data_IF_178201415756
#
_entry.id   IF_178201415756
#
_cell.length_a   1.000
_cell.length_b   1.000
_cell.length_c   1.000
_cell.angle_alpha   90.00
_cell.angle_beta   90.00
_cell.angle_gamma   90.00
#
_symmetry.space_group_name_H-M   'P 1'
#
loop_
_entity.id
_entity.type
_entity.pdbx_description
1 polymer ?
#
# COMPACT_ATOMS: atom_id res chain seq x y z
N UNK A 1 -36.77 8.22 45.89
CA UNK A 1 -35.36 7.67 45.96
C UNK A 1 -34.71 8.27 45.39
N UNK A 2 -33.73 9.08 45.53
CA UNK A 2 -32.60 9.75 45.31
C UNK A 2 -31.53 8.60 44.93
N UNK A 3 -30.98 8.35 43.57
CA UNK A 3 -29.46 7.12 43.34
C UNK A 3 -28.41 7.95 44.67
N UNK A 4 -27.45 6.89 44.93
CA UNK A 4 -26.66 7.82 45.71
C UNK A 4 -25.40 8.36 44.66
N UNK A 5 -24.81 9.16 44.93
CA UNK A 5 -23.82 9.97 43.69
C UNK A 5 -22.62 8.77 43.42
N UNK A 6 -22.30 8.87 42.18
CA UNK A 6 -21.47 8.13 41.45
C UNK A 6 -20.03 8.24 42.24
N UNK A 7 -19.27 7.14 42.51
CA UNK A 7 -17.97 7.16 43.22
C UNK A 7 -17.08 7.69 41.86
N UNK A 8 -16.31 8.93 42.18
CA UNK A 8 -15.41 9.49 41.45
C UNK A 8 -14.31 8.04 40.76
N UNK A 9 -14.40 7.90 39.58
CA UNK A 9 -13.65 7.44 38.82
C UNK A 9 -12.23 7.09 39.25
N UNK A 10 -11.66 6.32 39.62
CA UNK A 10 -10.30 6.14 40.27
C UNK A 10 -9.43 6.37 39.13
N UNK A 11 -8.64 7.42 38.57
CA UNK A 11 -7.85 7.10 37.05
C UNK A 11 -6.92 6.49 37.12
N UNK A 12 -7.13 5.09 36.26
CA UNK A 12 -6.26 4.03 35.84
C UNK A 12 -5.64 3.95 34.57
N UNK A 13 -4.10 4.08 34.76
CA UNK A 13 -2.94 4.62 33.73
C UNK A 13 -2.94 3.39 32.83
N UNK A 14 -3.44 3.56 31.17
CA UNK A 14 -2.81 2.68 30.19
C UNK A 14 -1.45 1.70 30.71
N UNK A 15 -1.37 0.56 30.59
CA UNK A 15 -0.29 -0.41 30.25
C UNK A 15 1.04 0.67 29.41
N UNK A 16 2.21 0.68 29.20
CA UNK A 16 2.95 0.75 28.42
C UNK A 16 2.61 -0.34 27.11
N UNK A 17 2.68 -0.37 25.63
CA UNK A 17 2.64 -1.20 24.75
C UNK A 17 3.52 -1.05 23.56
N UNK A 18 3.11 -0.39 22.71
CA UNK A 18 4.06 -0.03 21.96
C UNK A 18 5.47 0.97 21.90
N UNK A 19 5.41 1.36 23.05
CA UNK A 19 7.07 2.27 23.13
C UNK A 19 7.89 0.99 23.89
N UNK A 20 7.45 -0.17 24.38
CA UNK A 20 8.07 -1.35 25.08
C UNK A 20 7.73 -2.60 24.46
N UNK A 21 7.10 -2.49 23.65
CA UNK A 21 7.24 -3.46 22.49
C UNK A 21 7.94 -4.45 21.96
N UNK A 22 8.43 -5.65 21.69
CA UNK A 22 9.95 -6.12 20.67
C UNK A 22 9.12 -5.87 19.13
N UNK A 23 9.53 -5.39 18.24
CA UNK A 23 9.14 -5.24 17.22
C UNK A 23 9.79 -6.87 16.28
N UNK A 24 8.68 -7.40 15.13
CA UNK A 24 9.10 -8.70 14.65
C UNK A 24 8.39 -8.06 12.96
N UNK A 25 9.15 -9.51 12.44
CA UNK A 25 8.82 -9.06 10.67
C UNK A 25 7.50 -9.02 10.43
N UNK A 26 6.82 -9.90 10.92
CA UNK A 26 5.37 -10.21 10.95
C UNK A 26 4.34 -9.17 11.10
N UNK A 27 4.81 -8.54 12.20
CA UNK A 27 3.80 -7.05 13.01
C UNK A 27 4.13 -5.87 11.89
N UNK A 28 5.79 -5.85 11.16
CA UNK A 28 6.43 -5.01 10.00
C UNK A 28 5.57 -5.16 9.13
N UNK A 29 5.30 -6.03 8.28
CA UNK A 29 4.84 -6.56 7.45
C UNK A 29 3.06 -6.93 7.06
N UNK A 30 2.63 -6.52 8.55
CA UNK A 30 1.02 -6.63 8.59
C UNK A 30 0.67 -5.21 8.63
N UNK A 31 1.46 -4.13 8.98
CA UNK A 31 1.66 -2.67 8.96
C UNK A 31 1.67 -2.09 7.45
N UNK A 32 3.06 -2.72 7.04
CA UNK A 32 3.14 -2.55 5.58
C UNK A 32 2.27 -2.55 4.69
N UNK A 33 1.67 -3.92 4.86
CA UNK A 33 0.18 -4.30 4.32
C UNK A 33 -0.99 -3.60 4.42
N UNK A 34 -1.10 -3.02 5.26
CA UNK A 34 -2.42 -2.22 5.42
C UNK A 34 -1.78 -0.36 4.92
N UNK A 35 -0.73 -0.25 4.72
CA UNK A 35 -0.16 1.39 4.64
C UNK A 35 -0.33 0.63 3.02
N UNK A 36 0.12 0.13 2.68
CA UNK A 36 0.10 -0.25 0.86
C UNK A 36 -1.18 -0.12 -0.20
N UNK A 37 -2.32 -0.56 1.22
CA UNK A 37 -3.83 -0.87 0.63
C UNK A 37 -4.42 0.74 0.56
N UNK A 38 -3.87 1.19 2.12
CA UNK A 38 -4.58 2.87 1.91
C UNK A 38 -3.58 3.25 0.21
N UNK A 39 -2.52 3.22 0.45
CA UNK A 39 -1.64 4.30 -0.95
C UNK A 39 -2.26 3.54 -2.46
N UNK A 40 -2.89 2.34 -2.31
CA UNK A 40 -3.52 1.62 -3.39
C UNK A 40 -4.65 2.29 -3.74
N UNK A 41 -5.41 2.84 -2.43
CA UNK A 41 -6.97 3.11 -2.97
C UNK A 41 -6.35 5.03 -3.68
N UNK A 42 -5.52 5.40 -3.01
CA UNK A 42 -4.96 6.71 -4.01
C UNK A 42 -4.85 7.05 -5.62
N UNK A 43 -4.03 5.12 -5.56
CA UNK A 43 -3.92 4.65 -7.03
C UNK A 43 -4.92 4.55 -7.92
N UNK A 44 -6.17 3.94 -6.89
CA UNK A 44 -7.47 3.90 -7.86
C UNK A 44 -8.22 4.78 -8.33
N UNK A 45 -8.15 6.39 -7.91
CA UNK A 45 -8.46 7.31 -7.78
C UNK A 45 -7.55 7.82 -8.97
N UNK A 46 -6.08 7.79 -9.18
CA UNK A 46 -5.34 8.24 -10.07
C UNK A 46 -6.33 7.20 -11.52
N UNK A 47 -6.13 6.14 -11.17
CA UNK A 47 -6.31 5.20 -12.51
C UNK A 47 -8.13 5.79 -12.67
N UNK A 48 -9.14 5.95 -12.00
CA UNK A 48 -9.91 6.58 -12.36
C UNK A 48 -10.02 8.28 -13.10
N UNK A 49 -9.20 9.04 -12.35
CA UNK A 49 -8.76 9.99 -13.10
C UNK A 49 -8.62 10.38 -14.63
N UNK A 50 -7.45 9.27 -14.47
CA UNK A 50 -7.07 9.09 -16.10
C UNK A 50 -8.29 8.62 -16.63
N UNK A 51 -8.70 7.30 -16.55
CA UNK A 51 -10.12 7.14 -17.50
C UNK A 51 -10.94 8.14 -17.30
N UNK A 52 -11.54 9.20 -16.84
CA UNK A 52 -11.92 10.41 -16.79
C UNK A 52 -11.27 10.91 -17.87
N UNK A 53 -10.36 11.30 -17.81
CA UNK A 53 -9.62 12.48 -19.04
C UNK A 53 -9.45 11.91 -20.12
N UNK A 54 -9.48 10.44 -20.46
CA UNK A 54 -9.79 10.06 -21.63
C UNK A 54 -10.78 10.12 -21.95
N UNK A 55 -12.33 9.76 -21.73
CA UNK A 55 -13.97 10.02 -21.61
C UNK A 55 -13.82 11.79 -22.15
N UNK A 56 -13.58 12.76 -20.92
CA UNK A 56 -13.51 13.96 -21.59
C UNK A 56 -12.81 14.56 -22.81
N UNK A 57 -11.88 13.89 -22.88
CA UNK A 57 -11.41 14.22 -24.52
C UNK A 57 -11.74 13.45 -25.74
N UNK A 58 -12.12 12.50 -25.59
CA UNK A 58 -13.06 11.94 -26.72
C UNK A 58 -14.31 12.38 -26.94
N UNK A 59 -15.00 13.09 -25.79
CA UNK A 59 -16.43 13.80 -26.17
C UNK A 59 -16.29 14.99 -26.67
N UNK A 60 -14.97 15.49 -26.24
CA UNK A 60 -14.96 16.86 -26.69
C UNK A 60 -15.02 17.94 -26.24
N UNK A 61 -15.31 17.55 -24.50
CA UNK A 61 -15.99 18.38 -23.51
C UNK A 61 -14.83 19.13 -22.93
N UNK A 62 -13.55 18.16 -22.95
CA UNK A 62 -11.80 19.21 -22.64
C UNK A 62 -11.02 18.12 -23.26
N UNK A 63 -10.70 18.56 -24.24
CA UNK A 63 -9.59 17.98 -24.87
C UNK A 63 -8.02 18.12 -24.89
N UNK A 64 -7.97 18.82 -24.16
CA UNK A 64 -6.51 18.71 -23.33
C UNK A 64 -6.73 18.01 -21.95
N UNK A 65 -7.44 17.52 -21.60
CA UNK A 65 -7.78 16.40 -20.00
C UNK A 65 -6.67 15.51 -20.21
N UNK A 66 -6.61 14.92 -21.27
CA UNK A 66 -5.64 13.38 -21.46
C UNK A 66 -4.28 14.16 -21.26
N UNK A 67 -3.98 15.35 -22.39
CA UNK A 67 -2.54 15.73 -22.15
C UNK A 67 -1.91 16.04 -20.87
N UNK A 68 -2.95 17.25 -20.14
CA UNK A 68 -2.60 17.54 -18.85
C UNK A 68 -2.19 16.69 -18.05
N UNK A 69 -2.99 14.91 -18.44
CA UNK A 69 -2.93 14.21 -17.27
C UNK A 69 -1.79 13.44 -17.38
N UNK A 70 -1.25 12.64 -19.09
CA UNK A 70 0.13 12.58 -19.18
C UNK A 70 1.16 13.73 -19.34
N UNK A 71 1.41 14.61 -19.05
CA UNK A 71 2.00 15.76 -18.56
C UNK A 71 2.80 15.75 -17.40
N UNK A 72 1.69 15.37 -16.43
CA UNK A 72 2.01 15.23 -14.84
C UNK A 72 2.34 13.83 -14.88
N UNK A 73 1.70 12.79 -15.19
CA UNK A 73 2.24 11.24 -15.36
C UNK A 73 3.28 10.94 -15.39
N UNK A 74 4.37 11.79 -16.54
CA UNK A 74 5.36 11.83 -17.32
C UNK A 74 6.36 12.68 -16.66
N UNK A 75 6.14 13.42 -15.48
CA UNK A 75 6.81 14.85 -14.53
C UNK A 75 8.21 13.89 -13.96
N UNK A 76 8.65 14.15 -13.31
CA UNK A 76 9.60 13.67 -12.51
C UNK A 76 9.36 13.12 -11.13
N UNK A 77 8.18 14.00 -10.67
CA UNK A 77 6.79 13.82 -9.86
C UNK A 77 6.23 12.61 -9.53
N UNK A 78 5.53 13.02 -11.13
CA UNK A 78 4.56 11.74 -11.67
C UNK A 78 5.22 10.04 -11.35
N UNK A 79 6.58 10.42 -11.86
CA UNK A 79 7.47 9.26 -12.19
C UNK A 79 7.48 8.43 -10.47
N UNK A 80 7.55 9.51 -9.49
CA UNK A 80 8.04 9.02 -8.79
C UNK A 80 6.69 8.39 -7.90
N UNK A 81 5.79 8.95 -8.20
CA UNK A 81 4.30 8.51 -7.32
C UNK A 81 3.94 7.23 -8.17
N UNK A 82 4.28 6.67 -9.38
CA UNK A 82 4.23 5.45 -9.97
C UNK A 82 4.87 4.77 -9.66
N UNK A 83 6.28 4.90 -9.22
CA UNK A 83 7.56 4.00 -8.40
C UNK A 83 6.36 3.84 -7.22
N UNK A 84 6.37 4.60 -6.58
CA UNK A 84 5.88 4.53 -5.16
C UNK A 84 4.77 3.32 -5.13
N UNK A 85 3.47 3.28 -6.23
CA UNK A 85 2.40 2.92 -6.32
C UNK A 85 2.58 1.60 -7.10
N UNK A 86 3.51 1.69 -7.61
CA UNK A 86 4.03 -0.16 -8.11
C UNK A 86 4.59 -1.02 -6.88
N UNK A 87 5.42 -0.04 -6.07
CA UNK A 87 6.06 -0.95 -5.32
C UNK A 87 5.50 -1.04 -3.73
N UNK A 88 4.08 -0.21 -3.84
CA UNK A 88 2.80 -0.26 -2.67
C UNK A 88 2.14 -2.02 -3.49
N UNK A 89 1.74 -2.03 -4.71
CA UNK A 89 0.91 -3.02 -5.22
C UNK A 89 1.42 -3.82 -5.34
N UNK A 90 2.92 -4.50 -5.50
CA UNK A 90 3.67 -5.77 -5.79
C UNK A 90 3.38 -6.10 -4.26
N UNK A 91 3.83 -4.83 -2.83
CA UNK A 91 4.10 -5.58 -1.17
C UNK A 91 3.11 -6.10 -0.64
N UNK A 92 1.90 -4.93 -1.54
CA UNK A 92 0.04 -5.93 -0.92
C UNK A 92 -0.06 -7.12 -2.29
N UNK A 93 0.22 -7.57 -3.12
CA UNK A 93 0.53 -8.60 -3.45
C UNK A 93 0.61 -9.76 -2.93
N UNK A 94 1.84 -9.85 -2.50
CA UNK A 94 2.47 -10.80 -2.09
C UNK A 94 2.71 -10.78 -0.20
N UNK A 95 1.96 -9.95 0.03
CA UNK A 95 1.33 -9.67 1.40
C UNK A 95 -0.01 -10.36 1.49
N UNK A 96 -0.75 -10.29 0.40
CA UNK A 96 -2.09 -10.58 -0.25
C UNK A 96 -2.01 -12.46 -0.28
N UNK A 97 -0.87 -12.38 -0.96
CA UNK A 97 -0.80 -13.89 -1.24
C UNK A 97 -0.51 -14.66 0.30
N UNK A 98 0.15 -14.07 1.26
CA UNK A 98 0.59 -14.79 2.52
C UNK A 98 -0.58 -14.86 3.54
N UNK A 99 -1.60 -13.94 3.14
CA UNK A 99 -3.11 -13.71 4.34
C UNK A 99 -3.88 -14.66 3.17
N UNK A 100 -3.46 -15.46 2.27
CA UNK A 100 -4.30 -16.38 1.99
C UNK A 100 -4.02 -17.91 2.28
N UNK A 101 -2.32 -17.71 2.18
CA UNK A 101 -2.28 -18.62 2.59
C UNK A 101 -1.94 -19.41 4.59
N UNK A 102 -2.33 -18.27 4.72
CA UNK A 102 -2.90 -18.43 6.47
C UNK A 102 -4.32 -18.82 6.39
N UNK A 103 -5.00 -18.02 6.05
CA UNK A 103 -6.68 -18.19 5.54
C UNK A 103 -7.05 -19.46 5.41
N UNK A 104 -5.87 -20.22 4.38
CA UNK A 104 -6.07 -21.63 4.30
C UNK A 104 -5.50 -23.39 5.41
N UNK A 105 -5.08 -22.36 6.60
CA UNK A 105 -4.43 -23.01 7.67
C UNK A 105 -2.99 -23.22 7.54
N UNK A 106 -2.40 -22.98 6.72
CA UNK A 106 -0.84 -22.95 6.53
C UNK A 106 0.06 -21.88 6.98
N UNK A 107 1.32 -22.44 7.60
CA UNK A 107 2.61 -21.39 8.00
C UNK A 107 2.22 -20.38 9.15
N UNK A 108 1.47 -21.32 10.36
CA UNK A 108 1.32 -20.48 11.21
C UNK A 108 2.19 -20.70 12.33
N UNK A 109 3.40 -21.19 12.46
CA UNK A 109 4.63 -21.85 12.93
C UNK A 109 5.62 -20.50 12.64
N UNK A 110 6.38 -20.53 14.20
CA UNK A 110 6.90 -18.87 14.34
C UNK A 110 7.90 -18.91 12.93
N UNK A 111 8.88 -20.09 12.64
CA UNK A 111 9.81 -19.74 11.54
C UNK A 111 9.27 -19.77 10.20
N UNK A 112 7.98 -20.42 9.87
CA UNK A 112 7.41 -20.65 8.68
C UNK A 112 6.56 -18.77 8.69
N UNK A 113 5.74 -18.44 9.35
CA UNK A 113 5.16 -17.31 9.56
C UNK A 113 6.27 -16.22 9.33
N UNK A 114 7.49 -15.84 10.16
CA UNK A 114 8.77 -15.16 10.03
C UNK A 114 9.51 -15.18 8.49
N UNK A 115 9.68 -16.78 8.01
CA UNK A 115 9.92 -17.21 6.49
C UNK A 115 9.17 -16.13 5.28
N UNK A 116 7.70 -16.60 5.39
CA UNK A 116 6.77 -16.26 4.36
C UNK A 116 6.75 -14.54 4.44
N UNK A 117 6.85 -13.84 6.02
CA UNK A 117 7.01 -12.59 5.88
C UNK A 117 8.03 -11.65 5.39
N UNK A 118 9.76 -12.42 5.54
CA UNK A 118 10.25 -11.71 4.47
C UNK A 118 10.54 -11.94 3.56
N UNK A 119 10.31 -13.13 2.47
CA UNK A 119 10.02 -13.84 0.93
C UNK A 119 8.62 -12.91 0.64
N UNK A 120 7.97 -12.95 1.39
CA UNK A 120 6.88 -11.88 0.56
C UNK A 120 7.23 -10.47 0.18
N UNK A 121 8.00 -9.90 1.43
CA UNK A 121 8.94 -8.36 1.11
C UNK A 121 9.91 -8.49 0.77
N UNK A 122 10.19 -9.38 0.47
CA UNK A 122 11.60 -9.28 -0.86
C UNK A 122 11.58 -9.34 -1.78
N UNK A 123 10.43 -10.58 -2.42
CA UNK A 123 9.81 -10.50 -3.50
C UNK A 123 8.87 -9.76 -4.26
N UNK A 124 8.01 -8.76 -3.26
CA UNK A 124 7.30 -7.78 -3.99
C UNK A 124 8.28 -6.22 -4.06
N UNK A 125 10.19 -6.27 -3.38
CA UNK A 125 11.19 -5.07 -3.57
C UNK A 125 11.48 -5.56 -5.14
N UNK A 126 11.57 -7.00 -5.50
CA UNK A 126 12.12 -7.32 -6.34
C UNK A 126 11.68 -7.09 -7.73
N UNK A 127 10.37 -7.71 -7.63
CA UNK A 127 8.96 -7.54 -8.80
C UNK A 127 8.94 -6.29 -9.52
N UNK A 128 8.91 -5.28 -8.14
CA UNK A 128 8.63 -3.92 -8.50
C UNK A 128 10.18 -3.21 -8.99
N UNK A 129 11.40 -3.69 -8.99
CA UNK A 129 12.90 -3.68 -9.53
C UNK A 129 12.84 -4.19 -11.07
N UNK A 130 12.58 -5.09 -11.09
CA UNK A 130 12.03 -5.57 -12.12
C UNK A 130 11.34 -5.04 -13.29
N UNK A 131 10.18 -4.96 -12.81
CA UNK A 131 9.14 -3.99 -13.46
C UNK A 131 9.90 -2.46 -13.85
N UNK A 132 10.29 -1.95 -13.17
CA UNK A 132 11.07 -0.34 -14.17
C UNK A 132 12.32 -0.48 -14.62
N UNK A 133 13.05 -1.50 -14.23
CA UNK A 133 13.78 -2.00 -15.54
C UNK A 133 13.64 -2.31 -16.52
N UNK A 134 12.53 -3.12 -16.94
CA UNK A 134 11.87 -3.33 -17.74
C UNK A 134 11.42 -2.01 -19.05
N UNK A 135 10.80 -1.03 -17.77
CA UNK A 135 10.25 0.00 -18.58
C UNK A 135 11.50 0.95 -19.03
N UNK A 136 12.54 0.38 -18.17
CA UNK A 136 13.76 2.00 -18.69
C UNK A 136 14.29 0.97 -19.67
N UNK A 137 14.04 -0.44 -20.44
CA UNK A 137 15.34 -0.99 -21.07
C UNK A 137 14.29 -0.84 -22.35
N UNK A 138 13.12 -0.61 -22.10
CA UNK A 138 12.08 -0.54 -23.51
C UNK A 138 11.72 0.60 -23.74
N UNK A 139 12.52 1.62 -23.27
CA UNK A 139 12.33 3.31 -23.55
C UNK A 139 10.84 3.38 -23.27
N UNK A 140 9.81 3.02 -22.89
CA UNK A 140 8.62 3.44 -22.08
C UNK A 140 8.70 4.56 -21.02
N UNK A 141 9.58 4.48 -20.28
CA UNK A 141 9.87 5.73 -19.43
C UNK A 141 11.19 6.15 -19.73
N UNK A 142 11.15 7.47 -19.46
CA UNK A 142 12.75 8.02 -19.67
C UNK A 142 12.70 8.90 -18.26
N UNK A 143 13.64 8.87 -17.68
CA UNK A 143 14.02 10.06 -16.42
C UNK A 143 14.47 11.75 -16.64
#
# INVERSE_FOLDING_TARGET
MSQPPSKPTVYRPLSPHLQVWKFHITMFTSILHRATGLALVVGAVLVAAWLLAIGLTASGCCPQAYTAFLTFAASPFGLFVWFGLSLAAFIHLTGGIRHLIWDLGLGFQLKSANALSWWGLLLGIALTIAFWAVLLATSKVVL
#
